data_IF_295962441386
#
_entry.id   IF_295962441386
#
_cell.length_a   1.000
_cell.length_b   1.000
_cell.length_c   1.000
_cell.angle_alpha   90.00
_cell.angle_beta   90.00
_cell.angle_gamma   90.00
#
_symmetry.space_group_name_H-M   'P 1'
#
loop_
_entity.id
_entity.type
_entity.pdbx_description
1 polymer ?
#
# COMPACT_ATOMS: atom_id res chain seq x y z
N UNK A 1 16.77 -13.63 -10.77
CA UNK A 1 15.51 -12.60 -11.49
C UNK A 1 15.68 -11.75 -11.02
N UNK A 2 15.61 -10.69 -11.68
CA UNK A 2 15.42 -9.26 -11.36
C UNK A 2 14.11 -8.85 -10.45
N UNK A 3 14.34 -8.67 -9.46
CA UNK A 3 13.56 -7.90 -8.43
C UNK A 3 12.26 -7.05 -9.21
N UNK A 4 11.56 -7.77 -9.79
CA UNK A 4 9.81 -6.89 -10.17
C UNK A 4 9.29 -5.82 -9.30
N UNK A 5 9.12 -4.69 -9.52
CA UNK A 5 8.22 -3.73 -8.61
C UNK A 5 7.44 -3.38 -8.97
N UNK A 6 6.14 -3.81 -9.40
CA UNK A 6 5.03 -3.03 -9.65
C UNK A 6 4.20 -1.85 -8.68
N UNK A 7 3.95 -0.87 -9.52
CA UNK A 7 3.16 0.12 -8.95
C UNK A 7 1.88 -0.09 -9.14
N UNK A 8 0.85 0.08 -8.34
CA UNK A 8 -0.45 -0.23 -9.02
C UNK A 8 -0.98 1.30 -8.75
N UNK A 9 -1.50 2.41 -9.52
CA UNK A 9 -2.16 3.19 -9.25
C UNK A 9 -3.56 2.88 -9.31
N UNK A 10 -3.64 2.55 -10.33
CA UNK A 10 -5.39 1.93 -11.32
C UNK A 10 -5.94 0.52 -10.69
N UNK A 11 -7.15 0.08 -10.91
CA UNK A 11 -7.36 -1.34 -10.80
C UNK A 11 -7.09 -2.57 -11.73
N UNK A 12 -7.04 -1.06 -13.13
CA UNK A 12 -6.25 -1.98 -14.45
C UNK A 12 -5.06 -1.83 -14.24
N UNK A 13 -4.50 -2.03 -13.81
CA UNK A 13 -2.75 -2.08 -13.65
C UNK A 13 -2.63 -3.30 -13.17
N UNK A 14 -3.44 -3.97 -12.69
CA UNK A 14 -3.79 -5.17 -11.57
C UNK A 14 -3.52 -6.40 -13.08
N UNK A 15 -4.08 -6.17 -14.13
CA UNK A 15 -4.37 -7.03 -15.32
C UNK A 15 -3.06 -7.16 -16.10
N UNK A 16 -1.63 -6.36 -15.26
CA UNK A 16 -0.25 -7.25 -16.09
C UNK A 16 -0.05 -8.52 -15.66
N UNK A 17 -0.11 -8.78 -13.99
CA UNK A 17 0.23 -10.09 -13.63
C UNK A 17 -0.58 -11.61 -14.66
N UNK A 18 0.20 -12.00 -14.21
CA UNK A 18 -0.54 -13.58 -14.71
C UNK A 18 -1.02 -14.26 -13.59
N UNK A 19 -1.72 -15.00 -13.93
CA UNK A 19 -2.33 -15.73 -12.73
C UNK A 19 -1.65 -16.73 -11.74
N UNK A 20 -0.56 -16.42 -11.58
CA UNK A 20 0.08 -17.23 -10.45
C UNK A 20 0.91 -15.95 -9.49
N UNK A 21 0.90 -15.09 -10.51
CA UNK A 21 1.52 -13.70 -10.12
C UNK A 21 -0.10 -13.14 -9.11
N UNK A 22 -0.88 -13.14 -9.40
CA UNK A 22 -2.39 -12.82 -9.14
C UNK A 22 -2.45 -13.08 -7.64
N UNK A 23 -2.45 -14.66 -7.68
CA UNK A 23 -3.27 -15.39 -6.40
C UNK A 23 -1.56 -15.42 -5.03
N UNK A 24 -0.97 -14.22 -5.67
CA UNK A 24 0.54 -14.58 -4.79
C UNK A 24 -0.21 -12.91 -4.02
N UNK A 25 -0.22 -12.04 -5.13
CA UNK A 25 -0.67 -10.61 -4.59
C UNK A 25 -1.83 -10.60 -3.92
N UNK A 26 -3.05 -11.36 -4.23
CA UNK A 26 -4.18 -11.44 -3.62
C UNK A 26 -3.75 -11.54 -1.86
N UNK A 27 -2.97 -12.53 -1.82
CA UNK A 27 -2.64 -12.77 -0.42
C UNK A 27 -1.73 -11.75 0.49
N UNK A 28 -1.12 -11.13 -0.20
CA UNK A 28 -0.39 -9.66 0.17
C UNK A 28 -1.42 -8.78 0.14
N UNK A 29 -2.08 -8.39 -0.55
CA UNK A 29 -3.20 -7.07 -0.69
C UNK A 29 -4.31 -7.52 0.58
N UNK A 30 -4.75 -8.66 0.90
CA UNK A 30 -5.28 -8.98 2.20
C UNK A 30 -4.90 -7.51 3.31
N UNK A 31 -3.30 -8.47 4.01
CA UNK A 31 -3.08 -7.95 4.37
C UNK A 31 -2.63 -6.73 4.35
N UNK A 32 -2.53 -6.17 3.11
CA UNK A 32 -2.20 -4.01 3.28
C UNK A 32 -3.32 -3.45 3.20
N UNK A 33 -4.69 -4.27 2.91
CA UNK A 33 -5.98 -3.80 3.04
C UNK A 33 -6.55 -3.52 4.25
N UNK A 34 -5.65 -4.83 5.55
CA UNK A 34 -6.33 -4.93 6.70
C UNK A 34 -5.31 -3.12 7.16
N UNK A 35 -3.94 -3.50 6.94
CA UNK A 35 -3.65 -1.91 7.07
C UNK A 35 -3.63 -0.70 7.21
N UNK A 36 -4.23 -0.94 5.44
CA UNK A 36 -4.91 0.69 5.49
C UNK A 36 -5.66 0.86 6.10
N UNK A 37 -6.44 0.27 6.24
CA UNK A 37 -7.64 1.03 7.15
C UNK A 37 -7.30 1.10 8.46
N UNK A 38 -6.65 -0.18 9.49
CA UNK A 38 -5.77 1.10 10.04
C UNK A 38 -4.98 1.99 10.29
N UNK A 39 -4.40 2.00 9.46
CA UNK A 39 -3.68 3.80 9.62
C UNK A 39 -4.59 5.17 8.93
N UNK A 40 -5.87 4.28 7.84
CA UNK A 40 -6.43 5.58 7.76
C UNK A 40 -7.16 5.91 8.67
N UNK A 41 -7.67 5.34 9.63
CA UNK A 41 -8.55 5.36 10.91
C UNK A 41 -7.44 6.24 11.96
N UNK A 42 -6.10 5.93 12.40
CA UNK A 42 -5.29 6.56 13.20
C UNK A 42 -4.77 8.15 12.61
N UNK A 43 -5.26 8.16 11.41
CA UNK A 43 -4.88 9.52 10.34
C UNK A 43 -6.16 10.21 10.87
N UNK A 44 -7.15 9.84 10.83
CA UNK A 44 -8.17 10.38 11.25
C UNK A 44 -8.28 11.10 12.29
N UNK A 45 -8.12 9.94 13.75
CA UNK A 45 -7.49 10.11 15.51
C UNK A 45 -6.46 12.09 15.11
N UNK A 46 -5.59 11.78 14.28
CA UNK A 46 -4.25 12.88 14.17
C UNK A 46 -4.79 13.86 13.63
N UNK A 47 -5.58 14.11 12.28
CA UNK A 47 -6.22 15.04 11.49
C UNK A 47 -7.19 15.99 13.07
N UNK A 48 -7.48 14.78 13.85
CA UNK A 48 -8.88 15.78 14.81
C UNK A 48 -7.81 16.61 15.98
N UNK A 49 -6.38 16.54 15.99
CA UNK A 49 -5.47 17.29 16.63
C UNK A 49 -4.68 18.08 16.02
N UNK A 50 -5.08 18.10 14.62
CA UNK A 50 -4.10 19.18 13.81
C UNK A 50 -3.11 18.94 13.32
N UNK A 51 -2.82 17.42 13.22
CA UNK A 51 -1.79 16.73 12.80
C UNK A 51 -2.35 16.41 11.14
N UNK A 52 -2.05 16.94 10.30
CA UNK A 52 -2.33 16.11 8.78
C UNK A 52 -1.54 15.35 7.94
N UNK A 53 -1.92 13.72 7.92
CA UNK A 53 -0.77 13.12 7.58
C UNK A 53 -1.71 12.68 6.35
N UNK A 54 -0.60 12.40 5.16
CA UNK A 54 -1.46 11.56 3.98
C UNK A 54 -0.76 10.18 3.60
N UNK A 55 -1.99 9.57 3.14
CA UNK A 55 -1.29 8.27 3.24
C UNK A 55 -1.80 7.48 1.76
N UNK A 56 -0.41 7.02 1.07
CA UNK A 56 -0.61 7.04 -0.60
C UNK A 56 -1.76 6.09 -0.74
N UNK A 57 -2.40 6.41 -1.60
CA UNK A 57 -3.33 5.89 -2.58
C UNK A 57 -2.48 4.87 -3.76
N UNK A 58 -1.48 4.33 -3.43
CA UNK A 58 -1.03 3.22 -4.79
C UNK A 58 -0.39 2.18 -4.00
N UNK A 59 -0.52 0.97 -4.52
CA UNK A 59 0.07 0.24 -3.38
C UNK A 59 1.03 -0.41 -4.77
N UNK A 60 2.35 -0.42 -4.01
CA UNK A 60 4.07 -0.92 -4.41
C UNK A 60 3.86 -2.37 -4.16
N UNK A 61 4.39 -3.44 -4.86
CA UNK A 61 4.04 -4.79 -4.64
C UNK A 61 5.33 -5.15 -5.41
N UNK A 62 5.77 -6.08 -4.53
CA UNK A 62 7.49 -6.88 -5.16
C UNK A 62 6.63 -8.28 -5.11
N UNK A 63 6.88 -8.67 -6.36
CA UNK A 63 6.95 -10.27 -6.66
C UNK A 63 8.42 -11.09 -6.43
N UNK A 64 8.40 -11.39 -5.14
CA UNK A 64 9.42 -12.23 -4.31
C UNK A 64 9.57 -13.36 -4.50
N UNK A 65 8.17 -14.25 -5.22
CA UNK A 65 7.63 -15.35 -5.36
C UNK A 65 7.19 -16.02 -3.72
N UNK A 66 7.11 -15.37 -2.98
CA UNK A 66 7.03 -15.16 -1.23
C UNK A 66 5.98 -15.30 -1.19
N UNK A 67 4.86 -15.37 -0.27
CA UNK A 67 3.61 -14.50 0.62
C UNK A 67 3.26 -14.23 2.01
N UNK A 68 3.00 -12.80 2.05
CA UNK A 68 3.20 -12.02 3.66
C UNK A 68 3.69 -10.68 2.42
N UNK A 69 3.07 -9.35 3.08
CA UNK A 69 3.62 -7.98 3.52
C UNK A 69 5.27 -7.73 4.37
N UNK A 70 6.61 -8.14 3.47
CA UNK A 70 7.68 -7.76 4.21
C UNK A 70 8.04 -6.68 4.34
N UNK A 71 7.43 -5.51 3.92
CA UNK A 71 7.59 -4.46 4.25
C UNK A 71 6.77 -3.01 3.92
N UNK A 72 6.38 -2.14 5.16
CA UNK A 72 4.82 -0.83 4.30
C UNK A 72 5.81 0.13 4.73
N UNK A 73 5.89 1.06 3.66
CA UNK A 73 6.64 2.36 3.68
C UNK A 73 5.21 3.22 3.74
N UNK A 74 5.22 4.28 5.02
CA UNK A 74 4.38 5.41 4.95
C UNK A 74 4.77 6.65 4.60
N UNK A 75 4.67 7.56 3.68
CA UNK A 75 4.98 8.63 3.65
C UNK A 75 3.96 9.41 4.29
N UNK A 76 5.03 10.35 5.89
CA UNK A 76 4.26 11.29 6.51
C UNK A 76 4.47 12.52 5.95
N UNK A 77 3.95 13.25 5.32
CA UNK A 77 4.11 14.89 5.19
C UNK A 77 3.33 15.78 6.45
N UNK A 78 3.92 16.33 7.01
CA UNK A 78 3.37 17.66 7.44
C UNK A 78 2.77 18.89 6.66
N UNK A 79 1.89 19.25 6.46
CA UNK A 79 1.28 20.29 6.14
C UNK A 79 1.78 21.43 6.95
N UNK A 80 2.46 22.46 6.45
CA UNK A 80 2.28 23.38 6.79
C UNK A 80 1.05 24.12 7.16
N UNK A 81 1.06 24.73 8.47
CA UNK A 81 -0.14 25.88 8.23
C UNK A 81 0.08 27.14 7.88
N UNK A 82 -0.48 27.43 6.86
CA UNK A 82 -0.24 29.21 6.40
C UNK A 82 -1.04 29.83 7.75
#
# INVERSE_FOLDING_TARGET
>A
MTEQIYEFKQVTDILVLDDKQFERFLADFKEWFRFQKQVRTDVEKLRKIGINITVADVIRWKDDALIGVGKITIDVQKARDY
#
